data_IF_607537427312
#
_entry.id   IF_607537427312
#
_cell.length_a   1.000
_cell.length_b   1.000
_cell.length_c   1.000
_cell.angle_alpha   90.00
_cell.angle_beta   90.00
_cell.angle_gamma   90.00
#
_symmetry.space_group_name_H-M   'P 1'
#
loop_
_entity.id
_entity.type
_entity.pdbx_description
1 polymer ?
#
# COMPACT_ATOMS: atom_id res chain seq x y z
N UNK A 1 -10.30 17.25 3.68
CA UNK A 1 -10.96 16.67 3.35
C UNK A 1 -11.40 16.20 1.31
N UNK A 2 -10.33 17.21 0.63
CA UNK A 2 -10.68 17.18 -0.75
C UNK A 2 -9.19 16.26 -0.96
N UNK A 3 -7.94 15.43 0.16
CA UNK A 3 -7.35 14.43 0.03
C UNK A 3 -7.57 13.32 0.30
N UNK A 4 -8.01 12.14 -0.61
CA UNK A 4 -8.58 10.82 -0.38
C UNK A 4 -7.22 10.13 1.36
N UNK A 5 -7.52 9.89 2.23
CA UNK A 5 -7.19 9.65 3.15
C UNK A 5 -6.28 10.39 4.30
N UNK A 6 -6.39 11.84 3.75
CA UNK A 6 -5.93 13.17 5.37
C UNK A 6 -7.31 12.77 6.10
N UNK A 7 -8.40 13.04 5.92
CA UNK A 7 -9.90 12.65 6.28
C UNK A 7 -9.80 11.65 7.32
N UNK A 8 -9.16 10.75 7.32
CA UNK A 8 -8.93 9.42 8.04
C UNK A 8 -7.83 9.67 9.21
N UNK A 9 -6.98 10.28 9.06
CA UNK A 9 -5.65 10.66 9.31
C UNK A 9 -5.42 12.05 10.25
N UNK A 10 -6.27 12.66 9.89
CA UNK A 10 -6.58 14.13 10.68
C UNK A 10 -7.40 14.21 11.75
N UNK A 11 -8.56 13.10 12.20
CA UNK A 11 -8.91 13.21 13.40
C UNK A 11 -8.16 12.65 14.75
N UNK A 12 -7.09 11.68 14.53
CA UNK A 12 -6.35 11.29 15.55
C UNK A 12 -5.08 12.36 15.66
N UNK A 13 -4.14 12.86 14.58
CA UNK A 13 -3.67 13.66 14.66
C UNK A 13 -3.97 14.89 15.56
N UNK A 14 -4.95 15.52 15.70
CA UNK A 14 -6.34 17.05 16.19
C UNK A 14 -5.71 16.12 17.58
N UNK A 15 -5.99 14.59 17.67
CA UNK A 15 -6.25 14.50 19.25
C UNK A 15 -4.38 14.34 19.68
N UNK A 16 -3.41 13.77 18.90
CA UNK A 16 -2.17 14.07 19.54
C UNK A 16 -1.60 15.47 19.90
N UNK A 17 -2.33 16.47 18.87
CA UNK A 17 -1.88 17.70 19.07
C UNK A 17 -2.75 18.32 20.21
N UNK A 18 -3.05 17.46 20.96
CA UNK A 18 -4.18 18.55 21.66
C UNK A 18 -4.94 19.24 21.79
N UNK A 19 -5.84 19.35 20.71
CA UNK A 19 -6.68 20.48 19.95
C UNK A 19 -8.07 20.10 21.00
N UNK A 20 -8.22 21.69 21.96
CA UNK A 20 -9.47 21.58 21.94
C UNK A 20 -10.55 21.39 21.41
N UNK A 21 -11.13 20.93 22.33
CA UNK A 21 -12.71 20.28 21.52
C UNK A 21 -13.76 21.14 20.52
N UNK A 22 -13.97 22.75 21.09
CA UNK A 22 -14.42 23.95 20.32
C UNK A 22 -13.87 24.10 19.23
N UNK A 23 -12.39 24.35 18.62
CA UNK A 23 -11.58 24.66 17.73
C UNK A 23 -11.53 23.14 16.85
N UNK A 24 -11.72 22.34 17.27
CA UNK A 24 -11.60 21.34 16.61
C UNK A 24 -13.02 20.79 15.94
N UNK A 25 -14.18 21.35 16.58
CA UNK A 25 -15.71 21.09 15.99
C UNK A 25 -15.70 22.41 14.98
N UNK A 26 -15.17 23.47 15.24
CA UNK A 26 -15.36 24.66 14.32
C UNK A 26 -14.41 24.30 13.14
N UNK A 27 -13.49 23.98 13.22
CA UNK A 27 -12.30 24.05 11.67
C UNK A 27 -12.79 22.74 10.93
N UNK A 28 -13.40 21.46 11.90
CA UNK A 28 -14.20 20.54 11.21
C UNK A 28 -15.46 20.94 10.20
N UNK A 29 -16.17 21.48 11.29
CA UNK A 29 -17.85 22.44 10.41
C UNK A 29 -17.25 23.08 9.33
N UNK A 30 -16.09 23.85 9.50
CA UNK A 30 -16.19 25.25 8.22
C UNK A 30 -15.46 23.77 6.86
N UNK A 31 -14.82 23.39 7.18
CA UNK A 31 -14.35 22.06 6.16
C UNK A 31 -15.18 21.13 5.68
N UNK A 32 -16.23 20.47 6.43
CA UNK A 32 -17.76 20.20 6.08
C UNK A 32 -18.59 21.27 4.85
N UNK A 33 -18.80 22.34 5.61
CA UNK A 33 -19.20 23.74 4.54
C UNK A 33 -18.67 23.82 3.67
N UNK A 34 -17.38 24.10 3.44
CA UNK A 34 -16.38 24.50 2.13
C UNK A 34 -16.87 23.13 1.25
N UNK A 35 -16.63 22.04 1.76
CA UNK A 35 -16.37 21.00 1.01
C UNK A 35 -17.82 20.71 0.60
N UNK A 36 -19.00 20.64 0.62
CA UNK A 36 -20.71 20.53 0.50
C UNK A 36 -20.51 21.66 -0.16
N UNK A 37 -20.75 22.75 0.08
CA UNK A 37 -20.48 23.96 -0.97
C UNK A 37 -19.50 23.86 -2.13
N UNK A 38 -18.41 23.67 -1.97
CA UNK A 38 -18.00 23.01 -3.20
C UNK A 38 -18.65 22.05 -4.13
N UNK A 39 -18.73 21.07 -3.58
CA UNK A 39 -19.65 19.81 -4.53
C UNK A 39 -21.12 20.53 -4.98
N UNK A 40 -21.89 21.49 -4.10
CA UNK A 40 -23.15 21.99 -4.51
C UNK A 40 -22.71 22.96 -5.56
N UNK A 41 -21.98 23.80 -5.23
CA UNK A 41 -21.40 24.81 -6.88
C UNK A 41 -21.02 23.80 -7.96
N UNK A 42 -20.10 22.83 -7.71
CA UNK A 42 -19.78 22.45 -9.12
C UNK A 42 -20.47 21.42 -10.06
N UNK A 43 -21.73 21.07 -8.81
CA UNK A 43 -23.39 20.61 -9.23
C UNK A 43 -24.05 21.32 -10.30
N UNK A 44 -23.90 22.95 -9.50
CA UNK A 44 -25.03 23.73 -9.96
C UNK A 44 -24.12 24.24 -11.48
N UNK A 45 -22.69 24.20 -11.53
CA UNK A 45 -22.02 25.12 -12.45
C UNK A 45 -21.71 23.69 -13.72
N UNK A 46 -22.16 22.73 -13.51
CA UNK A 46 -22.25 22.03 -14.70
C UNK A 46 -22.95 20.86 -14.77
N UNK A 47 -24.81 21.43 -14.24
CA UNK A 47 -25.95 20.59 -14.45
C UNK A 47 -26.10 21.15 -15.68
N UNK A 48 -26.22 22.04 -15.87
CA UNK A 48 -26.63 22.38 -17.49
C UNK A 48 -25.75 22.02 -18.44
N UNK A 49 -24.31 22.01 -18.75
CA UNK A 49 -23.44 20.94 -19.53
C UNK A 49 -24.35 19.39 -18.98
N UNK A 50 -24.50 18.54 -18.38
CA UNK A 50 -25.20 17.64 -17.96
C UNK A 50 -26.44 17.60 -18.38
N UNK A 51 -27.01 18.12 -18.39
CA UNK A 51 -28.87 18.22 -19.03
C UNK A 51 -28.56 18.34 -20.43
N UNK A 52 -27.57 18.97 -21.21
CA UNK A 52 -27.24 19.04 -22.63
C UNK A 52 -27.16 17.54 -22.90
N UNK A 53 -25.47 17.29 -22.08
CA UNK A 53 -24.94 16.03 -22.61
C UNK A 53 -26.23 14.81 -22.33
N UNK A 54 -26.74 14.70 -21.56
CA UNK A 54 -28.18 13.52 -21.18
C UNK A 54 -29.08 13.48 -22.28
N UNK A 55 -29.71 14.80 -22.88
CA UNK A 55 -30.43 14.96 -23.81
C UNK A 55 -29.61 14.83 -25.51
N UNK A 56 -28.54 14.83 -25.67
CA UNK A 56 -28.07 14.35 -26.84
C UNK A 56 -27.22 12.62 -26.23
N UNK A 57 -27.81 11.95 -25.31
CA UNK A 57 -27.19 10.90 -25.17
C UNK A 57 -28.82 9.96 -25.49
N UNK A 58 -29.64 10.83 -24.97
CA UNK A 58 -31.22 10.13 -24.84
C UNK A 58 -31.59 10.81 -26.48
N UNK A 59 -31.26 11.00 -27.58
CA UNK A 59 -31.38 11.23 -28.81
C UNK A 59 -30.49 10.61 -29.88
N UNK A 60 -29.23 9.86 -29.15
CA UNK A 60 -28.57 8.63 -29.43
C UNK A 60 -29.11 7.24 -29.30
N UNK A 61 -29.98 7.15 -28.85
CA UNK A 61 -31.12 5.99 -28.15
C UNK A 61 -30.30 5.29 -27.23
N UNK A 62 -30.80 4.05 -26.90
CA UNK A 62 -30.40 3.41 -25.99
C UNK A 62 -29.11 2.97 -25.74
N UNK A 63 -29.27 2.22 -27.25
CA UNK A 63 -28.03 1.55 -27.71
C UNK A 63 -26.34 2.59 -27.66
N UNK A 64 -26.20 3.81 -27.25
CA UNK A 64 -24.96 4.07 -26.67
C UNK A 64 -24.78 4.27 -25.20
N UNK A 65 -25.97 4.57 -25.09
CA UNK A 65 -25.58 3.74 -23.26
C UNK A 65 -25.83 2.84 -22.80
N UNK A 66 -25.75 1.26 -23.87
CA UNK A 66 -25.82 0.41 -23.77
C UNK A 66 -24.05 -0.22 -24.07
N UNK A 67 -23.93 0.19 -24.98
CA UNK A 67 -22.88 0.33 -25.18
C UNK A 67 -21.89 1.22 -24.10
N UNK A 68 -21.72 2.38 -23.55
CA UNK A 68 -20.60 2.92 -22.84
C UNK A 68 -20.79 2.23 -21.43
N UNK A 69 -21.86 1.86 -21.10
CA UNK A 69 -22.21 0.83 -19.78
C UNK A 69 -21.20 -0.65 -20.01
N UNK A 70 -21.26 -1.34 -21.17
CA UNK A 70 -21.11 -2.50 -21.54
C UNK A 70 -19.41 -1.92 -21.70
N UNK A 71 -18.23 -0.81 -21.80
CA UNK A 71 -17.10 -0.44 -22.12
C UNK A 71 -16.54 -0.18 -20.59
N UNK A 72 -17.44 0.31 -19.64
CA UNK A 72 -17.14 0.43 -18.51
C UNK A 72 -17.21 -0.65 -17.60
N UNK A 73 -18.24 -1.71 -17.94
CA UNK A 73 -17.99 -2.86 -17.17
C UNK A 73 -16.89 -3.52 -17.09
N UNK A 74 -16.51 -3.66 -18.40
CA UNK A 74 -15.26 -4.46 -19.34
C UNK A 74 -14.32 -4.12 -18.75
N UNK A 75 -14.00 -2.58 -18.60
CA UNK A 75 -12.73 -1.39 -17.99
C UNK A 75 -12.66 -2.37 -16.49
N UNK A 76 -13.86 -1.94 -15.68
CA UNK A 76 -13.57 -2.42 -14.40
C UNK A 76 -13.37 -4.20 -14.17
N UNK A 77 -14.36 -4.67 -15.07
CA UNK A 77 -13.49 -6.31 -14.95
C UNK A 77 -12.38 -6.46 -15.34
N UNK A 78 -11.81 -5.73 -16.38
CA UNK A 78 -10.29 -6.05 -16.67
C UNK A 78 -9.39 -5.40 -15.64
N UNK A 79 -9.70 -4.31 -15.17
CA UNK A 79 -9.18 -4.06 -14.07
C UNK A 79 -9.08 -4.82 -12.67
N UNK A 80 -10.11 -4.86 -12.53
CA UNK A 80 -10.46 -6.42 -11.35
C UNK A 80 -9.57 -7.50 -11.76
N UNK A 81 -9.83 -7.87 -12.47
CA UNK A 81 -8.95 -9.46 -12.97
C UNK A 81 -7.57 -9.33 -13.11
N UNK A 82 -6.91 -8.04 -13.23
CA UNK A 82 -5.41 -7.65 -12.99
C UNK A 82 -5.02 -7.87 -11.73
N UNK A 83 -6.06 -7.14 -11.03
CA UNK A 83 -6.17 -7.28 -9.81
C UNK A 83 -5.96 -8.50 -8.99
N UNK A 84 -7.12 -9.20 -9.62
CA UNK A 84 -7.14 -10.82 -8.22
C UNK A 84 -5.72 -11.14 -9.40
N UNK A 85 -5.46 -11.01 -10.08
CA UNK A 85 -4.34 -12.28 -10.73
C UNK A 85 -3.20 -11.27 -10.46
N UNK A 86 -3.15 -10.55 -9.64
CA UNK A 86 -1.50 -9.75 -9.19
C UNK A 86 -1.55 -10.56 -7.80
N UNK A 87 -2.98 -10.33 -7.09
CA UNK A 87 -2.81 -11.18 -5.65
C UNK A 87 -3.13 -12.18 -5.27
N UNK A 88 -3.21 -13.28 -6.53
CA UNK A 88 -3.16 -14.55 -6.59
C UNK A 88 -1.68 -15.01 -6.78
N UNK A 89 -0.73 -13.99 -7.54
CA UNK A 89 0.30 -14.59 -8.00
C UNK A 89 1.17 -13.75 -6.22
N UNK A 90 0.70 -13.32 -6.24
CA UNK A 90 1.95 -12.66 -4.66
C UNK A 90 1.19 -13.66 -3.73
N UNK A 91 0.50 -14.37 -3.46
CA UNK A 91 -0.50 -15.24 -2.24
C UNK A 91 0.47 -17.05 -3.16
N UNK A 92 0.61 -16.79 -3.91
CA UNK A 92 2.28 -18.38 -4.67
C UNK A 92 3.11 -18.15 -4.16
N UNK A 93 3.43 -16.47 -3.78
CA UNK A 93 4.77 -16.33 -3.75
C UNK A 93 5.67 -16.06 -2.34
N UNK A 94 4.69 -15.71 -1.41
CA UNK A 94 4.81 -15.68 0.24
C UNK A 94 5.93 -16.74 0.82
N UNK A 95 6.13 -16.56 1.76
CA UNK A 95 7.01 -17.60 2.46
C UNK A 95 6.35 -17.10 3.69
N UNK A 96 6.27 -18.17 4.59
CA UNK A 96 5.82 -18.19 6.05
C UNK A 96 6.95 -18.26 6.79
N UNK A 97 6.52 -17.22 8.13
CA UNK A 97 7.92 -17.47 9.22
C UNK A 97 8.58 -19.00 9.75
N UNK A 98 7.85 -19.68 9.33
CA UNK A 98 8.31 -21.26 9.67
C UNK A 98 9.23 -21.94 8.57
N UNK A 99 9.22 -21.82 7.27
CA UNK A 99 9.53 -21.68 6.42
C UNK A 99 10.69 -20.83 6.21
N UNK A 100 10.47 -19.40 6.33
CA UNK A 100 11.99 -18.71 6.45
C UNK A 100 13.12 -19.35 7.30
N UNK A 101 12.29 -19.61 8.67
CA UNK A 101 13.51 -20.35 9.62
C UNK A 101 13.91 -21.54 9.17
N UNK A 102 13.63 -22.07 8.35
CA UNK A 102 13.76 -23.53 7.83
C UNK A 102 14.53 -23.27 7.14
N UNK A 103 14.84 -22.47 6.08
CA UNK A 103 15.79 -22.04 4.99
C UNK A 103 16.82 -21.27 5.53
N UNK A 104 16.84 -20.45 6.68
CA UNK A 104 17.86 -20.14 7.58
C UNK A 104 18.87 -21.60 8.46
N UNK A 105 18.18 -21.85 8.85
CA UNK A 105 18.75 -23.23 9.62
C UNK A 105 18.98 -24.27 9.00
N UNK A 106 18.56 -24.41 7.69
CA UNK A 106 18.91 -25.06 6.46
C UNK A 106 20.40 -24.82 5.88
N UNK A 107 20.84 -23.91 6.42
CA UNK A 107 22.24 -23.27 5.77
C UNK A 107 21.95 -22.23 4.23
N UNK A 108 20.98 -22.41 3.69
CA UNK A 108 20.50 -21.52 1.96
C UNK A 108 20.99 -20.28 2.51
N UNK A 109 20.88 -19.29 3.35
CA UNK A 109 21.40 -18.32 3.77
C UNK A 109 20.56 -17.18 3.19
N UNK A 110 19.18 -16.87 3.09
CA UNK A 110 18.17 -16.11 2.20
C UNK A 110 18.69 -14.70 2.34
N UNK A 111 18.55 -14.26 1.76
CA UNK A 111 19.04 -12.40 2.04
C UNK A 111 17.35 -11.85 2.42
N UNK A 112 17.03 -11.19 3.63
CA UNK A 112 16.12 -11.06 4.58
C UNK A 112 16.44 -9.48 3.99
N UNK A 113 15.33 -8.68 3.18
CA UNK A 113 14.89 -7.43 3.60
C UNK A 113 14.11 -6.64 4.33
N UNK A 114 14.37 -5.58 5.29
CA UNK A 114 13.29 -4.79 6.05
C UNK A 114 13.04 -3.78 5.11
N UNK A 115 12.12 -3.34 4.37
CA UNK A 115 11.45 -2.76 3.63
C UNK A 115 10.08 -2.02 4.42
N UNK A 116 10.48 -1.64 5.73
CA UNK A 116 9.89 -0.57 6.33
C UNK A 116 10.41 0.70 6.04
N UNK A 117 9.48 1.91 6.39
CA UNK A 117 9.97 3.50 6.38
C UNK A 117 11.19 3.52 7.26
N UNK A 118 11.93 4.52 7.17
CA UNK A 118 12.70 4.78 8.56
C UNK A 118 11.88 5.11 9.96
N UNK A 119 11.03 6.16 9.55
CA UNK A 119 10.07 6.42 10.32
C UNK A 119 9.22 5.05 11.32
N UNK A 120 9.10 4.31 10.67
CA UNK A 120 8.59 2.80 10.80
C UNK A 120 9.58 2.16 11.73
N UNK A 121 10.65 2.14 11.51
CA UNK A 121 11.74 1.44 12.22
C UNK A 121 12.23 1.73 13.00
N UNK A 122 12.28 3.58 13.20
CA UNK A 122 12.33 4.13 14.50
C UNK A 122 11.27 3.93 15.66
N UNK A 123 10.25 3.53 15.05
CA UNK A 123 9.01 3.35 16.27
C UNK A 123 9.17 2.11 16.99
N UNK A 124 9.41 1.00 15.76
CA UNK A 124 9.99 -0.62 16.39
C UNK A 124 11.25 -0.91 15.76
N UNK A 125 12.41 -0.72 16.61
CA UNK A 125 13.43 -0.67 16.35
C UNK A 125 13.89 -2.61 16.32
N UNK A 126 12.60 -3.25 16.61
CA UNK A 126 13.39 -4.91 16.56
C UNK A 126 13.27 -5.56 14.55
N UNK A 127 13.87 -6.46 14.51
CA UNK A 127 14.27 -6.98 13.30
C UNK A 127 14.45 -8.03 13.15
N UNK A 128 14.34 -8.75 12.07
CA UNK A 128 15.03 -10.35 11.84
C UNK A 128 16.12 -10.25 11.97
N UNK A 129 16.66 -11.50 12.88
CA UNK A 129 18.46 -11.03 12.66
C UNK A 129 18.97 -11.14 11.24
N UNK A 130 20.21 -10.50 10.86
CA UNK A 130 20.83 -10.75 9.13
C UNK A 130 20.28 -9.69 8.63
N UNK A 131 19.00 -9.12 8.62
CA UNK A 131 18.11 -8.71 7.53
C UNK A 131 18.76 -7.32 7.37
N UNK A 132 18.90 -6.70 6.28
CA UNK A 132 19.15 -5.73 5.32
C UNK A 132 17.99 -4.31 5.33
N UNK A 133 18.16 -3.54 5.92
CA UNK A 133 17.63 -2.10 5.78
C UNK A 133 17.60 -1.66 4.75
N UNK A 134 16.36 -1.39 4.16
CA UNK A 134 16.17 -0.71 2.67
C UNK A 134 14.90 0.00 2.27
N UNK A 135 14.81 0.98 2.24
CA UNK A 135 13.56 1.61 1.96
C UNK A 135 13.35 1.01 0.72
N UNK A 136 11.69 1.55 0.34
CA UNK A 136 11.01 1.44 -0.92
C UNK A 136 11.81 2.08 -1.98
N UNK A 137 11.94 3.39 -1.64
CA UNK A 137 12.56 4.29 -2.68
C UNK A 137 13.81 3.99 -2.73
N UNK A 138 14.83 2.97 -2.29
CA UNK A 138 16.12 2.86 -2.10
C UNK A 138 16.08 1.56 -2.66
N UNK A 139 15.31 0.74 -3.04
CA UNK A 139 15.44 -0.33 -3.67
C UNK A 139 16.31 -0.52 -5.24
N UNK A 140 15.55 0.41 -5.61
CA UNK A 140 16.36 0.90 -7.15
C UNK A 140 18.34 1.02 -6.89
N UNK A 141 18.08 2.18 -6.00
CA UNK A 141 19.60 3.15 -6.39
C UNK A 141 20.92 1.01 -5.60
N UNK A 142 20.03 0.66 -5.03
CA UNK A 142 20.50 -0.70 -4.35
C UNK A 142 20.67 -2.18 -4.67
N UNK A 143 20.31 -2.14 -6.08
CA UNK A 143 19.97 -3.20 -6.39
C UNK A 143 21.39 -4.13 -6.92
N UNK A 144 22.37 -3.63 -7.03
CA UNK A 144 23.73 -4.18 -6.33
C UNK A 144 23.94 -5.05 -5.04
N UNK A 145 23.32 -4.75 -4.15
CA UNK A 145 23.42 -5.41 -3.06
C UNK A 145 22.38 -6.96 -3.19
N UNK A 146 21.55 -6.98 -3.98
CA UNK A 146 20.61 -8.02 -3.92
C UNK A 146 21.20 -9.18 -5.08
N UNK A 147 21.46 -10.02 -4.35
CA UNK A 147 22.16 -11.33 -5.22
C UNK A 147 20.74 -12.09 -6.01
N UNK A 148 21.06 -12.44 -7.57
CA UNK A 148 20.14 -13.09 -8.12
C UNK A 148 20.06 -14.60 -7.86
N UNK A 149 21.15 -15.10 -7.30
CA UNK A 149 21.65 -16.56 -6.96
C UNK A 149 20.75 -17.37 -5.79
N UNK A 150 20.67 -16.15 -5.01
CA UNK A 150 19.37 -16.71 -3.42
C UNK A 150 18.49 -16.05 -3.56
N UNK A 151 17.53 -16.82 -2.39
CA UNK A 151 16.33 -16.24 -1.96
C UNK A 151 16.36 -14.82 -1.75
N UNK A 152 15.43 -13.99 -1.84
CA UNK A 152 15.61 -12.43 -0.99
C UNK A 152 13.92 -12.67 -0.95
N UNK A 153 14.17 -12.28 0.82
CA UNK A 153 13.07 -12.42 1.38
C UNK A 153 12.83 -11.06 1.66
N UNK A 154 11.43 -10.21 1.90
CA UNK A 154 10.72 -9.01 1.87
C UNK A 154 9.89 -8.82 3.28
N UNK A 155 10.15 -8.43 3.87
CA UNK A 155 9.04 -8.13 5.04
C UNK A 155 9.03 -6.63 5.58
N UNK A 156 8.07 -6.38 6.07
CA UNK A 156 7.14 -4.77 6.81
C UNK A 156 5.91 -5.00 7.58
N UNK A 157 5.54 -3.93 7.82
CA UNK A 157 4.57 -4.18 9.08
C UNK A 157 3.15 -3.44 8.57
N UNK A 158 3.24 -3.35 7.19
CA UNK A 158 1.95 -2.93 6.64
C UNK A 158 1.01 -3.83 6.62
N UNK A 159 -0.03 -3.91 6.28
CA UNK A 159 -1.61 -4.50 6.41
C UNK A 159 -1.39 -5.14 5.08
N UNK A 160 -1.25 -6.29 4.85
CA UNK A 160 -1.47 -7.34 4.11
C UNK A 160 0.17 -7.62 3.57
N UNK A 161 1.19 -6.86 4.03
CA UNK A 161 2.60 -7.08 3.24
C UNK A 161 2.47 -5.64 2.32
N UNK A 162 1.71 -5.18 2.20
CA UNK A 162 1.59 -4.18 0.68
C UNK A 162 2.61 -3.46 0.06
N UNK A 163 4.04 -3.12 0.96
CA UNK A 163 5.32 -2.76 0.83
C UNK A 163 6.20 -3.44 0.60
N UNK A 164 6.16 -4.84 0.73
CA UNK A 164 7.14 -6.23 0.55
C UNK A 164 6.83 -6.59 -0.41
N UNK A 165 5.09 -7.10 -0.91
CA UNK A 165 4.69 -7.21 -2.32
C UNK A 165 4.46 -6.12 -3.28
N UNK A 166 5.07 -5.23 -3.40
CA UNK A 166 5.39 -3.69 -4.19
C UNK A 166 7.17 -4.14 -4.56
N UNK A 167 7.98 -4.25 -3.65
CA UNK A 167 8.85 -4.38 -3.65
C UNK A 167 9.67 -5.59 -4.55
N UNK A 168 8.77 -6.88 -4.10
CA UNK A 168 9.11 -7.88 -4.95
C UNK A 168 8.05 -7.82 -5.95
N UNK A 169 7.61 -7.56 -6.42
CA UNK A 169 6.93 -7.38 -7.98
C UNK A 169 7.73 -6.55 -9.07
N UNK A 170 8.38 -5.17 -8.29
CA UNK A 170 9.32 -4.50 -9.26
C UNK A 170 10.71 -5.39 -9.83
N UNK A 171 10.92 -6.62 -8.57
CA UNK A 171 12.14 -6.87 -8.84
C UNK A 171 11.82 -8.37 -9.45
N UNK A 172 10.92 -8.66 -9.88
CA UNK A 172 9.84 -9.96 -10.48
C UNK A 172 10.19 -9.20 -12.09
N UNK A 173 10.14 -8.19 -12.23
CA UNK A 173 9.88 -7.46 -13.37
C UNK A 173 11.04 -7.16 -14.11
N UNK A 174 12.41 -7.21 -13.07
CA UNK A 174 14.18 -6.87 -13.46
C UNK A 174 14.59 -8.21 -13.56
N UNK A 175 13.65 -9.31 -13.78
CA UNK A 175 14.45 -10.53 -14.02
C UNK A 175 14.35 -11.59 -12.90
N UNK A 176 14.27 -10.64 -11.53
CA UNK A 176 14.62 -11.92 -10.38
C UNK A 176 13.53 -12.86 -10.09
N UNK A 177 13.80 -13.97 -9.77
CA UNK A 177 13.03 -15.20 -10.21
C UNK A 177 12.88 -15.54 -8.59
N UNK A 178 13.93 -15.78 -7.61
CA UNK A 178 13.29 -15.72 -6.10
C UNK A 178 13.18 -14.65 -5.02
N UNK A 179 12.20 -14.41 -4.98
CA UNK A 179 11.58 -13.31 -4.30
C UNK A 179 10.70 -13.61 -3.62
N UNK A 180 10.41 -13.33 -2.51
CA UNK A 180 9.07 -13.59 -1.97
C UNK A 180 9.07 -12.90 -0.95
N UNK A 181 7.70 -12.36 -0.76
CA UNK A 181 7.64 -11.66 0.81
C UNK A 181 6.91 -12.60 2.09
N UNK A 182 7.52 -12.28 2.72
CA UNK A 182 7.29 -12.75 4.36
C UNK A 182 5.55 -12.97 4.39
N UNK A 183 5.01 -13.85 4.74
CA UNK A 183 3.62 -13.04 5.44
C UNK A 183 3.90 -13.31 6.64
N UNK A 184 2.65 -12.06 7.01
CA UNK A 184 2.56 -11.36 8.50
C UNK A 184 3.99 -10.46 8.56
N UNK A 185 4.70 -10.59 7.67
CA UNK A 185 5.88 -9.38 8.10
C UNK A 185 6.47 -10.07 9.41
N UNK A 186 7.29 -8.77 9.90
CA UNK A 186 8.12 -8.71 11.23
C UNK A 186 6.80 -9.26 12.40
N UNK A 187 5.89 -8.99 12.33
CA UNK A 187 4.86 -9.19 13.25
C UNK A 187 4.69 -11.21 13.61
N UNK A 188 4.04 -11.68 11.94
CA UNK A 188 4.30 -13.10 11.89
C UNK A 188 5.26 -13.65 12.48
N UNK A 189 6.61 -13.40 12.42
CA UNK A 189 7.92 -13.74 12.92
C UNK A 189 7.93 -13.86 14.39
N UNK A 190 7.94 -12.47 14.91
CA UNK A 190 7.47 -12.89 16.31
C UNK A 190 6.56 -13.53 16.96
N UNK A 191 5.59 -13.74 16.62
CA UNK A 191 4.24 -14.64 16.74
C UNK A 191 5.44 -15.71 17.11
N UNK A 192 4.99 -16.33 15.69
CA UNK A 192 6.05 -17.68 15.95
C UNK A 192 6.78 -18.08 16.73
N UNK A 193 7.51 -17.07 17.69
CA UNK A 193 8.46 -17.11 18.71
C UNK A 193 9.96 -17.38 18.06
N UNK A 194 10.20 -16.34 17.15
CA UNK A 194 11.68 -16.82 16.43
C UNK A 194 11.97 -15.05 17.22
N UNK A 195 13.55 -15.56 17.53
CA UNK A 195 14.34 -14.27 17.89
C UNK A 195 14.35 -13.03 16.88
N UNK A 196 14.50 -12.13 17.41
CA UNK A 196 14.60 -10.58 16.60
C UNK A 196 15.97 -10.00 17.41
N UNK A 197 16.51 -9.05 16.72
CA UNK A 197 18.00 -7.90 17.36
C UNK A 197 17.08 -6.83 17.18
N UNK A 198 18.05 -5.87 17.88
CA UNK A 198 16.93 -4.38 17.78
C UNK A 198 18.23 -3.27 17.63
N UNK A 199 17.96 -2.47 16.72
CA UNK A 199 18.72 -1.78 16.09
C UNK A 199 19.02 -0.85 17.31
N UNK A 200 21.00 -0.41 17.51
CA UNK A 200 20.98 0.91 18.46
C UNK A 200 20.23 2.24 17.83
N UNK A 201 19.54 2.78 18.94
CA UNK A 201 19.17 4.45 18.40
C UNK A 201 19.98 5.32 17.21
N UNK A 202 19.09 5.41 16.64
CA UNK A 202 20.15 6.84 15.75
C UNK A 202 20.56 7.95 16.49
N UNK A 203 21.94 8.32 17.61
CA UNK A 203 22.16 9.14 17.47
C UNK A 203 21.93 10.04 17.24
N UNK A 204 21.20 11.14 17.24
CA UNK A 204 20.63 12.53 16.71
C UNK A 204 21.78 13.40 16.50
#
# INVERSE_FOLDING_TARGET
KFIPGLSTIAPPLAGAMRLGWPSFLLLNGLGVVIWAGAAIGAGMLFHAGINELVARIEDLGALALEAIALLLAGYVALKWWERRRFYKMLRIARIGAGELRALIDGGKRPVIVDVRSRGSRDLDRRFIPGALAMDIAEVDARLEELPTDREIVFYCTCPNEASAAQVAKKLMALGYTRVRPLHGGLDAWIDAGYGVEERPAANG
#
